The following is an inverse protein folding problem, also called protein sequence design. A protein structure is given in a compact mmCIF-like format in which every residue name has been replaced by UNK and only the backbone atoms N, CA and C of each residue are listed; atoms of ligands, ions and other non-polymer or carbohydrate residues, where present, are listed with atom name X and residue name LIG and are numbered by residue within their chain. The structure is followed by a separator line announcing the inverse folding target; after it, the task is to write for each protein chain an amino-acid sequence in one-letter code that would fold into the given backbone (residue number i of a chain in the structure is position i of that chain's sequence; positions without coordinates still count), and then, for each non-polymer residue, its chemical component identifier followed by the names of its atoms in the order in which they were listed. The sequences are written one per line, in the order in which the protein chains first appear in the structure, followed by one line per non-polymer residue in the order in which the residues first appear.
data_IF_438582403631
#
_entry.id   IF_438582403631
#
_cell.length_a   1.000
_cell.length_b   1.000
_cell.length_c   1.000
_cell.angle_alpha   90.00
_cell.angle_beta   90.00
_cell.angle_gamma   90.00
#
_symmetry.space_group_name_H-M   'P 1'
#
loop_
_entity.id
_entity.type
_entity.pdbx_description
1 polymer ?
#
# COMPACT_ATOMS: atom_id res chain seq x y z
N UNK A 1 13.82 10.97 -0.53
CA UNK A 1 12.59 9.96 -0.80
C UNK A 1 13.57 8.54 -0.38
N UNK A 2 12.46 7.39 0.32
CA UNK A 2 13.20 6.30 0.24
C UNK A 2 11.98 5.38 -0.43
N UNK A 3 12.63 4.56 -1.01
CA UNK A 3 11.65 3.22 -1.78
C UNK A 3 11.74 1.89 -0.77
N UNK A 4 10.80 1.27 0.09
CA UNK A 4 10.74 0.31 0.03
C UNK A 4 9.81 -1.10 -0.47
N UNK A 5 10.04 -1.86 -1.02
CA UNK A 5 9.65 -2.74 -2.04
C UNK A 5 9.55 -4.26 -1.44
N UNK A 6 8.21 -4.44 -1.17
CA UNK A 6 7.79 -5.86 -0.27
C UNK A 6 6.73 -6.30 -0.94
N UNK A 7 7.42 -7.71 -0.68
CA UNK A 7 6.85 -8.71 -1.83
C UNK A 7 5.91 -9.79 -0.83
N UNK A 8 4.69 -9.65 -1.41
CA UNK A 8 3.51 -9.98 -1.06
C UNK A 8 2.86 -11.26 -1.78
N UNK A 9 1.75 -12.32 -1.05
CA UNK A 9 1.71 -13.07 -1.29
C UNK A 9 2.35 -14.21 -1.80
N UNK A 10 1.22 -15.07 -1.90
CA UNK A 10 2.09 -16.31 -2.74
C UNK A 10 2.69 -16.06 -4.06
N UNK A 11 2.67 -15.10 -4.79
CA UNK A 11 2.93 -15.01 -6.12
C UNK A 11 4.10 -13.76 -6.26
N UNK A 12 4.33 -14.18 -4.90
CA UNK A 12 5.64 -12.75 -4.85
C UNK A 12 5.32 -11.08 -5.99
N UNK A 13 4.21 -10.86 -5.43
CA UNK A 13 3.66 -9.35 -6.06
C UNK A 13 4.40 -8.25 -5.24
N UNK A 14 5.10 -7.21 -5.82
CA UNK A 14 5.69 -6.47 -4.92
C UNK A 14 4.88 -4.60 -4.94
N UNK A 15 4.80 -4.50 -3.48
CA UNK A 15 4.28 -3.55 -3.26
C UNK A 15 5.45 -2.66 -2.96
N UNK A 16 5.31 -0.98 -3.50
CA UNK A 16 5.89 -0.21 -2.92
C UNK A 16 5.39 0.39 -2.10
N UNK A 17 6.50 1.08 -1.02
CA UNK A 17 6.30 2.05 0.13
C UNK A 17 7.32 2.87 -0.20
N UNK A 18 6.76 4.80 -0.41
CA UNK A 18 7.28 5.68 -0.52
C UNK A 18 7.03 6.43 0.46
N UNK A 19 8.49 6.96 1.08
CA UNK A 19 8.96 7.11 2.26
C UNK A 19 9.26 8.76 2.49
N UNK A 20 8.51 9.50 2.78
CA UNK A 20 9.51 10.80 2.58
C UNK A 20 8.99 11.77 3.61
N UNK A 21 9.50 12.48 4.65
CA UNK A 21 9.49 13.21 5.45
C UNK A 21 8.57 13.03 6.43
N UNK A 22 8.50 11.51 7.04
CA UNK A 22 7.51 10.89 7.91
C UNK A 22 6.20 10.02 6.92
N UNK A 23 6.23 10.67 5.84
CA UNK A 23 4.51 10.37 5.12
C UNK A 23 5.23 9.37 4.69
N UNK A 24 4.24 8.05 4.03
CA UNK A 24 4.00 6.97 3.21
C UNK A 24 3.38 7.17 2.62
N UNK A 25 3.26 6.65 1.11
CA UNK A 25 1.98 5.99 0.18
C UNK A 25 2.66 4.50 -0.59
N UNK A 26 1.45 3.83 0.15
CA UNK A 26 1.55 2.40 -0.97
C UNK A 26 1.13 2.02 -2.24
N UNK A 27 1.55 1.51 -2.68
CA UNK A 27 1.43 1.07 -3.95
C UNK A 27 1.15 -0.44 -4.04
N UNK A 28 0.14 -0.88 -4.67
CA UNK A 28 -0.12 -2.25 -4.93
C UNK A 28 -0.25 -3.43 -3.56
N UNK A 29 -1.19 -2.42 -2.46
CA UNK A 29 -1.06 -3.54 -1.13
C UNK A 29 -1.84 -4.77 -1.84
N UNK A 30 -0.95 -6.05 -2.52
CA UNK A 30 -2.20 -7.18 -2.46
C UNK A 30 -2.49 -8.09 -1.72
N UNK A 31 -1.88 -7.81 -0.71
CA UNK A 31 -1.88 -9.06 0.32
C UNK A 31 -0.69 -9.07 1.50
N UNK A 32 -0.77 -9.07 3.08
CA UNK A 32 0.03 -9.63 3.90
C UNK A 32 0.16 -8.20 4.82
N UNK A 33 -0.98 -7.70 5.16
CA UNK A 33 -1.31 -6.68 5.83
C UNK A 33 -0.08 -6.18 6.87
N UNK A 34 0.04 -7.34 7.84
CA UNK A 34 1.41 -7.18 8.66
C UNK A 34 2.55 -6.45 8.01
N UNK A 35 2.79 -7.35 7.02
CA UNK A 35 4.09 -6.99 6.47
C UNK A 35 4.03 -5.59 5.84
N UNK A 36 3.15 -5.07 5.21
CA UNK A 36 3.27 -3.81 5.01
C UNK A 36 3.30 -2.86 5.81
N UNK A 37 2.32 -3.14 6.90
CA UNK A 37 2.24 -2.34 7.95
C UNK A 37 3.84 -1.93 8.77
N UNK A 38 4.31 -3.28 9.20
CA UNK A 38 5.84 -3.17 9.15
C UNK A 38 7.13 -2.08 8.39
N UNK A 39 6.87 -2.25 7.20
CA UNK A 39 7.22 -1.65 6.61
C UNK A 39 7.25 -0.51 6.38
N UNK A 40 5.61 -0.05 6.73
CA UNK A 40 4.88 1.86 6.61
C UNK A 40 5.81 1.90 8.18
N UNK A 41 6.22 1.60 8.76
CA UNK A 41 6.75 1.62 10.27
C UNK A 41 5.86 3.45 11.13
N UNK A 42 6.61 3.83 11.51
CA UNK A 42 6.07 5.29 12.41
C UNK A 42 5.63 6.21 11.31
N UNK A 43 5.85 5.93 10.03
CA UNK A 43 5.29 6.69 8.88
C UNK A 43 4.23 6.87 8.52
N UNK A 44 3.46 8.59 8.25
CA UNK A 44 2.13 8.59 8.23
C UNK A 44 1.61 8.16 7.12
N UNK A 45 0.12 6.85 6.94
CA UNK A 45 0.30 6.36 5.53
C UNK A 45 -0.65 7.66 5.46
N UNK A 46 -0.54 8.76 4.22
CA UNK A 46 -1.40 9.07 3.00
C UNK A 46 -2.35 9.31 2.78
N UNK A 47 -1.92 7.98 1.62
CA UNK A 47 -2.51 7.25 0.60
C UNK A 47 -2.03 5.70 -0.05
N UNK A 48 -3.35 5.58 -0.73
CA UNK A 48 -2.83 4.19 -1.16
C UNK A 48 -3.09 4.44 -3.29
N UNK A 49 -2.33 3.97 -3.49
CA UNK A 49 -2.07 4.00 -5.31
C UNK A 49 -2.45 2.29 -5.77
N UNK A 50 -3.46 2.39 -6.43
CA UNK A 50 -3.46 0.98 -7.33
C UNK A 50 -3.51 1.11 -8.70
N UNK A 51 -2.35 0.22 -9.46
CA UNK A 51 -2.08 0.41 -10.65
C UNK A 51 -2.63 -0.58 -11.63
N UNK A 52 -3.43 -1.41 -10.93
CA UNK A 52 -4.23 -2.47 -11.68
C UNK A 52 -5.45 -2.67 -10.63
N UNK A 53 -6.22 -3.35 -11.05
CA UNK A 53 -7.59 -3.38 -10.47
C UNK A 53 -8.00 -5.05 -10.36
N UNK A 54 -6.88 -5.83 -10.44
CA UNK A 54 -7.24 -7.08 -11.16
C UNK A 54 -6.30 -7.56 -9.52
N UNK A 55 -7.31 -7.12 -7.88
CA UNK A 55 -6.56 -7.70 -6.96
C UNK A 55 -7.22 -9.20 -7.14
N UNK A 56 -6.46 -10.52 -6.85
CA UNK A 56 -7.12 -11.70 -6.29
C UNK A 56 -7.17 -11.46 -4.87
N UNK A 57 -6.44 -10.33 -4.22
CA UNK A 57 -6.86 -10.37 -2.11
C UNK A 57 -6.70 -8.87 -2.65
N UNK A 58 -7.87 -8.51 -2.04
CA UNK A 58 -8.54 -7.36 -1.68
C UNK A 58 -8.18 -6.84 0.03
N UNK A 59 -8.10 -7.75 0.51
CA UNK A 59 -7.72 -7.95 2.03
C UNK A 59 -6.82 -6.81 2.44
N UNK A 60 -5.62 -6.67 2.01
CA UNK A 60 -4.52 -6.01 2.89
C UNK A 60 -4.78 -4.32 2.43
N UNK A 61 -5.58 -4.13 1.24
CA UNK A 61 -6.49 -2.97 1.16
C UNK A 61 -7.24 -2.05 2.11
N UNK A 62 -8.00 -3.71 2.20
CA UNK A 62 -9.23 -2.74 3.46
C UNK A 62 -8.75 -3.14 4.79
N UNK A 63 -7.68 -3.51 5.04
CA UNK A 63 -7.08 -3.73 6.25
C UNK A 63 -6.46 -2.25 6.52
N UNK A 64 -5.64 -1.36 5.87
CA UNK A 64 -4.95 -0.50 5.18
C UNK A 64 -6.24 0.84 5.35
N UNK A 65 -7.32 0.74 4.44
CA UNK A 65 -8.24 1.75 4.72
C UNK A 65 -8.76 1.90 6.52
N UNK A 66 -8.49 0.63 6.79
CA UNK A 66 -9.95 0.81 7.77
C UNK A 66 -8.63 0.98 9.15
N UNK A 67 -7.17 0.70 8.89
CA UNK A 67 -6.70 1.17 9.86
C UNK A 67 -5.83 2.43 10.16
N UNK A 68 -5.67 2.62 8.74
CA UNK A 68 -4.93 4.20 9.04
C UNK A 68 -5.90 5.31 8.18
N UNK A 69 -6.86 5.09 8.15
CA UNK A 69 -8.07 6.01 7.37
C UNK A 69 -7.64 6.65 5.93
N UNK A 70 -6.75 6.21 5.07
CA UNK A 70 -6.17 6.78 3.96
C UNK A 70 -7.21 6.72 2.56
N UNK A 71 -7.01 7.90 1.52
CA UNK A 71 -7.55 7.79 0.81
C UNK A 71 -6.97 6.65 -0.10
N UNK A 72 -7.79 5.99 -1.14
CA UNK A 72 -7.38 5.14 -2.28
C UNK A 72 -7.66 5.60 -3.48
N UNK A 73 -6.40 5.86 -4.58
CA UNK A 73 -6.48 6.35 -5.37
C UNK A 73 -6.41 4.94 -6.41
N UNK A 74 -6.54 5.37 -8.08
CA UNK A 74 -6.62 4.25 -8.91
C UNK A 74 -6.75 5.33 -9.91
N UNK A 75 -6.58 4.41 -11.27
CA UNK A 75 -6.58 5.63 -12.52
C UNK A 75 -7.57 6.14 -12.57
N UNK A 76 -8.72 5.69 -12.54
CA UNK A 76 -9.76 6.44 -12.31
C UNK A 76 -10.04 7.70 -12.09
N UNK A 77 -9.50 7.64 -10.48
CA UNK A 77 -9.32 8.59 -9.32
C UNK A 77 -8.55 9.75 -10.06
N UNK A 78 -7.38 9.68 -10.56
CA UNK A 78 -5.99 10.38 -10.80
C UNK A 78 -6.36 11.38 -12.08
N UNK A 79 -7.58 11.07 -12.50
CA UNK A 79 -8.10 11.89 -13.63
C UNK A 79 -9.21 13.00 -13.47
#
# INVERSE_FOLDING_TARGET
MQVKIVKVGSLNTNCYILVESGKAIVIDPGDEFNKIKYAIGENKLIGVLLTHRHFDHIGALTDLVRFYGCPVYDRQNLE
#
